data_IF_608721635396
#
_entry.id   IF_608721635396
#
_cell.length_a   1.000
_cell.length_b   1.000
_cell.length_c   1.000
_cell.angle_alpha   90.00
_cell.angle_beta   90.00
_cell.angle_gamma   90.00
#
_symmetry.space_group_name_H-M   'P 1'
#
loop_
_entity.id
_entity.type
_entity.pdbx_description
1 polymer ?
#
# COMPACT_ATOMS: atom_id res chain seq x y z
N UNK A 1 -0.51 9.70 5.25
CA UNK A 1 -1.71 8.88 6.23
C UNK A 1 -2.14 9.20 7.19
N UNK A 2 -3.61 9.46 7.68
CA UNK A 2 -4.26 9.41 9.13
C UNK A 2 -4.27 8.04 9.57
N UNK A 3 -4.03 8.22 11.37
CA UNK A 3 -5.04 6.95 11.23
C UNK A 3 -5.99 6.20 10.94
N UNK A 4 -6.84 7.29 10.93
CA UNK A 4 -8.22 6.42 10.86
C UNK A 4 -8.46 5.82 9.12
N UNK A 5 -7.35 6.51 7.81
CA UNK A 5 -7.45 6.07 7.11
C UNK A 5 -6.93 4.70 7.10
N UNK A 6 -5.67 4.47 8.42
CA UNK A 6 -4.74 3.20 8.21
C UNK A 6 -5.48 2.28 8.77
N UNK A 7 -6.94 2.28 10.02
CA UNK A 7 -7.49 2.12 10.50
C UNK A 7 -9.23 1.16 8.99
N UNK A 8 -8.95 2.15 8.62
CA UNK A 8 -10.03 1.98 7.57
C UNK A 8 -9.64 1.05 6.22
N UNK A 9 -8.14 0.77 6.11
CA UNK A 9 -7.11 -0.10 5.45
C UNK A 9 -7.49 -1.33 5.90
N UNK A 10 -6.78 -1.22 6.99
CA UNK A 10 -6.99 -2.98 8.34
C UNK A 10 -8.06 -3.36 8.86
N UNK A 11 -9.39 -2.78 8.30
CA UNK A 11 -10.64 -3.13 8.95
C UNK A 11 -10.95 -4.21 7.87
N UNK A 12 -10.71 -3.99 6.50
CA UNK A 12 -11.27 -3.91 5.08
C UNK A 12 -10.33 -5.62 4.85
N UNK A 13 -9.00 -5.67 5.21
CA UNK A 13 -8.18 -7.25 5.32
C UNK A 13 -8.10 -7.85 6.50
N UNK A 14 -8.90 -7.82 7.61
CA UNK A 14 -9.38 -8.30 8.88
C UNK A 14 -8.50 -8.18 9.69
N UNK A 15 -8.31 -6.83 9.88
CA UNK A 15 -7.57 -6.22 11.16
C UNK A 15 -6.13 -5.83 10.79
N UNK A 16 -5.47 -4.98 11.88
CA UNK A 16 -4.02 -4.84 11.88
C UNK A 16 -2.77 -5.67 11.66
N UNK A 17 -3.70 -7.04 12.36
CA UNK A 17 -2.24 -8.03 12.12
C UNK A 17 -2.09 -8.32 10.71
N UNK A 18 -3.62 -9.00 10.49
CA UNK A 18 -3.70 -9.23 8.78
C UNK A 18 -2.98 -8.50 7.65
N UNK A 19 -2.81 -6.94 7.66
CA UNK A 19 -2.49 -6.19 7.48
C UNK A 19 -0.80 -6.50 7.59
N UNK A 20 -0.47 -6.53 8.49
CA UNK A 20 1.06 -6.76 8.99
C UNK A 20 1.42 -7.79 8.11
N UNK A 21 1.15 -8.94 8.12
CA UNK A 21 1.37 -9.93 7.12
C UNK A 21 1.40 -9.87 5.95
N UNK A 22 0.35 -9.37 5.50
CA UNK A 22 0.52 -8.68 4.27
C UNK A 22 1.68 -8.14 4.03
N UNK A 23 1.75 -6.78 4.28
CA UNK A 23 3.48 -6.35 4.06
C UNK A 23 4.71 -6.76 4.57
N UNK A 24 4.63 -8.00 5.33
CA UNK A 24 5.82 -8.68 5.75
C UNK A 24 5.54 -9.49 4.67
N UNK A 25 4.85 -9.73 3.43
CA UNK A 25 4.67 -10.73 2.14
C UNK A 25 5.18 -9.88 1.44
N UNK A 26 5.04 -8.72 1.30
CA UNK A 26 5.66 -7.72 0.45
C UNK A 26 7.30 -7.53 0.66
N UNK A 27 7.15 -6.97 1.12
CA UNK A 27 8.90 -6.95 1.74
C UNK A 27 9.62 -8.45 1.25
N UNK A 28 9.51 -9.13 2.12
CA UNK A 28 10.22 -10.82 1.49
C UNK A 28 10.07 -11.02 -0.16
N UNK A 29 9.22 -10.24 -1.26
CA UNK A 29 9.05 -10.41 -2.41
C UNK A 29 9.92 -9.23 -2.94
N UNK A 30 9.67 -8.43 -2.38
CA UNK A 30 10.83 -7.47 -3.34
C UNK A 30 11.26 -6.44 -2.58
N UNK A 31 12.80 -6.57 -3.05
CA UNK A 31 13.40 -5.77 -2.31
C UNK A 31 14.10 -3.80 -3.05
N UNK A 32 12.98 -3.15 -3.75
CA UNK A 32 13.44 -2.42 -4.24
C UNK A 32 13.27 -1.00 -2.81
N UNK A 33 13.92 0.54 -2.96
CA UNK A 33 14.40 1.25 -1.67
C UNK A 33 12.80 1.38 -1.11
N UNK A 34 11.99 1.62 -2.08
CA UNK A 34 10.61 1.71 -1.47
C UNK A 34 9.76 0.85 -0.51
N UNK A 35 9.95 -0.04 -0.82
CA UNK A 35 10.05 -1.42 -0.26
C UNK A 35 10.48 -1.62 0.95
N UNK A 36 11.38 -1.53 1.00
CA UNK A 36 12.84 -1.99 2.09
C UNK A 36 12.88 -1.20 2.98
N UNK A 37 11.86 0.02 3.08
CA UNK A 37 11.71 1.26 4.47
C UNK A 37 10.62 0.74 4.75
N UNK A 38 10.01 -0.50 4.31
CA UNK A 38 8.36 -0.68 5.39
C UNK A 38 8.92 -2.36 6.12
N UNK A 39 10.60 -2.59 5.46
CA UNK A 39 11.47 -4.01 6.11
C UNK A 39 11.86 -3.51 7.52
N UNK A 40 12.66 -2.45 7.35
CA UNK A 40 13.45 -1.53 8.45
C UNK A 40 12.69 -0.85 9.42
N UNK A 41 11.33 -0.55 9.52
CA UNK A 41 10.32 -0.05 10.37
C UNK A 41 9.77 -0.39 11.61
N UNK A 42 9.00 -1.37 11.01
CA UNK A 42 7.73 -1.74 11.48
C UNK A 42 8.02 -3.13 12.67
N UNK A 43 7.99 -3.03 13.80
CA UNK A 43 7.95 -3.80 15.36
C UNK A 43 6.51 -3.77 15.76
N UNK A 44 5.58 -4.27 15.40
CA UNK A 44 3.99 -4.43 16.03
C UNK A 44 3.58 -3.08 15.38
N UNK A 45 1.93 -3.30 15.48
CA UNK A 45 1.14 -2.49 15.51
C UNK A 45 1.33 -1.21 15.55
N UNK A 46 1.89 -0.09 16.59
CA UNK A 46 1.88 1.01 17.10
C UNK A 46 2.71 1.62 15.53
N UNK A 47 3.93 0.68 16.12
CA UNK A 47 4.84 1.42 14.78
C UNK A 47 4.74 1.76 13.30
N UNK A 48 3.55 1.11 13.07
CA UNK A 48 2.93 0.79 11.69
C UNK A 48 2.04 2.33 12.09
N UNK A 49 1.90 3.26 12.64
CA UNK A 49 0.73 4.06 12.28
C UNK A 49 1.91 5.18 12.70
N UNK A 50 2.91 5.15 13.56
CA UNK A 50 4.09 6.30 13.49
C UNK A 50 4.64 5.99 12.39
N UNK A 51 5.15 4.70 11.41
CA UNK A 51 5.70 4.89 10.19
C UNK A 51 4.65 5.74 8.74
N UNK A 52 3.56 5.96 9.20
CA UNK A 52 2.59 5.88 8.02
C UNK A 52 2.15 7.35 8.67
N UNK A 53 2.28 8.02 10.05
CA UNK A 53 2.16 9.64 10.26
C UNK A 53 3.14 9.98 10.10
N UNK A 54 4.49 9.80 10.11
CA UNK A 54 5.86 10.10 9.68
C UNK A 54 5.96 11.38 8.33
N UNK A 55 4.76 11.79 7.84
CA UNK A 55 4.82 12.54 6.68
C UNK A 55 4.71 13.51 7.04
N UNK A 56 4.86 14.52 7.31
CA UNK A 56 5.23 15.57 7.28
C UNK A 56 4.30 16.68 6.32
N UNK A 57 3.80 17.36 5.95
CA UNK A 57 3.60 18.70 4.96
C UNK A 57 1.97 18.65 4.26
N UNK A 58 1.45 19.35 3.56
CA UNK A 58 0.54 20.10 2.62
C UNK A 58 1.02 20.26 1.45
N UNK A 59 0.86 19.76 0.41
CA UNK A 59 0.56 18.10 0.11
C UNK A 59 1.25 17.13 0.98
N UNK A 60 0.40 16.18 0.93
CA UNK A 60 1.10 15.08 2.02
C UNK A 60 2.25 14.25 1.30
N UNK A 61 3.80 14.64 1.77
CA UNK A 61 5.09 13.99 2.06
C UNK A 61 4.77 12.82 3.09
N UNK A 62 5.25 11.97 1.64
CA UNK A 62 5.06 10.58 2.97
C UNK A 62 4.10 8.89 2.55
N UNK A 63 5.08 7.94 3.26
CA UNK A 63 4.20 6.79 2.88
C UNK A 63 2.89 6.63 2.85
N UNK A 64 2.19 6.11 1.84
CA UNK A 64 0.98 5.95 2.05
C UNK A 64 0.18 4.55 1.42
N UNK A 65 -1.08 3.79 2.11
CA UNK A 65 -1.54 2.46 1.61
C UNK A 65 -2.89 2.53 1.30
N UNK A 66 -3.30 2.39 0.05
CA UNK A 66 -4.55 2.02 0.01
C UNK A 66 -5.23 0.75 -0.78
N UNK A 67 -6.51 0.24 -0.78
CA UNK A 67 -6.74 -0.53 -1.57
C UNK A 67 -7.36 -0.28 -2.39
N UNK A 68 -7.04 -0.87 -4.10
CA UNK A 68 -7.40 -0.44 -4.89
C UNK A 68 -8.60 -1.51 -5.41
N UNK A 69 -9.92 -1.54 -5.82
CA UNK A 69 -11.03 -2.05 -5.69
C UNK A 69 -10.82 -2.84 -7.76
N UNK A 70 -10.43 -2.36 -8.19
CA UNK A 70 -9.75 -2.56 -9.86
C UNK A 70 -9.57 -3.62 -9.46
N UNK A 71 -9.55 -4.92 -9.80
CA UNK A 71 -9.24 -6.47 -9.89
C UNK A 71 -8.95 -6.86 -11.42
N UNK A 72 -8.14 -7.15 -11.40
CA UNK A 72 -7.70 -7.71 -12.64
C UNK A 72 -8.70 -9.18 -13.83
N UNK A 73 -9.30 -8.60 -14.51
CA UNK A 73 -10.69 -9.47 -14.95
C UNK A 73 -9.97 -11.32 -15.10
N UNK A 74 -9.07 -11.77 -14.93
CA UNK A 74 -8.30 -12.63 -15.54
C UNK A 74 -8.50 -13.65 -13.91
N UNK A 75 -8.93 -12.82 -12.91
CA UNK A 75 -8.85 -12.95 -11.15
C UNK A 75 -9.89 -13.04 -10.76
N UNK A 76 -11.18 -12.61 -11.84
CA UNK A 76 -12.25 -12.40 -11.52
C UNK A 76 -13.25 -13.36 -10.94
N UNK A 77 -12.89 -14.79 -10.98
CA UNK A 77 -13.65 -15.72 -9.99
C UNK A 77 -13.08 -16.10 -8.74
N UNK A 78 -11.78 -15.09 -8.22
CA UNK A 78 -11.18 -15.16 -6.99
C UNK A 78 -11.30 -13.99 -6.02
N UNK A 79 -12.10 -13.95 -5.03
CA UNK A 79 -11.22 -13.19 -4.29
C UNK A 79 -10.20 -12.34 -3.86
N UNK A 80 -10.02 -11.47 -4.69
CA UNK A 80 -9.18 -10.67 -4.49
C UNK A 80 -9.20 -9.37 -4.06
N UNK A 81 -8.09 -8.94 -3.80
CA UNK A 81 -7.89 -7.30 -3.66
C UNK A 81 -6.45 -7.17 -3.95
N UNK A 82 -6.45 -5.33 -4.33
CA UNK A 82 -4.75 -4.76 -4.89
C UNK A 82 -4.77 -3.77 -3.49
N UNK A 83 -3.66 -4.53 -2.56
CA UNK A 83 -2.97 -3.50 -2.04
C UNK A 83 -2.22 -2.32 -2.67
N UNK A 84 -2.10 -1.27 -2.62
CA UNK A 84 -1.16 -0.11 -3.28
C UNK A 84 -0.57 0.81 -1.91
N UNK A 85 1.00 0.69 -2.51
CA UNK A 85 2.01 0.85 -1.15
C UNK A 85 2.73 1.96 -2.25
N UNK A 86 2.87 3.03 -1.34
CA UNK A 86 3.74 4.40 -1.98
C UNK A 86 4.08 5.44 -1.20
N UNK A 87 4.87 6.11 -1.97
CA UNK A 87 5.77 7.17 -1.04
C UNK A 87 5.42 8.07 -2.32
N UNK A 88 5.06 9.79 -1.59
CA UNK A 88 4.58 10.88 -2.22
C UNK A 88 5.32 11.87 -1.18
N UNK A 89 6.57 12.37 -2.48
CA UNK A 89 7.56 13.40 -2.35
C UNK A 89 6.72 14.95 -2.81
N UNK A 90 5.36 15.34 -2.31
CA UNK A 90 5.08 16.70 -2.08
C UNK A 90 4.33 16.45 -3.87
N UNK A 91 4.18 17.92 -4.49
CA UNK A 91 3.11 18.81 -5.07
C UNK A 91 3.16 17.54 -6.30
N UNK A 92 4.33 17.10 -7.24
CA UNK A 92 4.71 16.39 -8.26
C UNK A 92 5.57 15.25 -8.50
N UNK A 93 5.75 14.49 -7.55
CA UNK A 93 6.35 13.07 -7.57
C UNK A 93 6.23 11.94 -6.52
N UNK A 94 5.71 10.97 -6.74
CA UNK A 94 5.29 9.93 -6.24
C UNK A 94 5.88 8.37 -6.76
N UNK A 95 6.10 7.58 -6.07
CA UNK A 95 6.28 5.99 -6.43
C UNK A 95 4.86 4.96 -6.26
N UNK A 96 4.51 4.40 -6.78
CA UNK A 96 3.08 3.56 -6.61
C UNK A 96 3.58 2.05 -6.59
N UNK A 97 3.57 0.90 -6.02
CA UNK A 97 3.58 -0.12 -6.64
C UNK A 97 2.31 -1.41 -6.10
N UNK A 98 1.25 -1.99 -6.75
CA UNK A 98 0.17 -2.66 -6.80
C UNK A 98 0.66 -3.56 -6.44
N UNK A 99 0.08 -4.62 -5.32
CA UNK A 99 0.14 -5.91 -4.41
C UNK A 99 -0.96 -6.67 -5.33
N UNK A 100 -1.21 -7.83 -5.75
CA UNK A 100 -2.26 -8.38 -5.77
C UNK A 100 -2.53 -9.58 -4.92
N UNK A 101 -3.46 -9.48 -3.78
CA UNK A 101 -3.43 -11.03 -2.99
C UNK A 101 -4.71 -11.37 -3.05
N UNK A 102 -4.87 -13.02 -2.82
CA UNK A 102 -5.98 -13.81 -2.89
C UNK A 102 -6.58 -14.11 -1.40
N UNK A 103 -7.46 -13.96 -0.96
CA UNK A 103 -8.33 -14.23 0.52
C UNK A 103 -7.68 -15.90 0.19
N UNK A 104 -7.53 -16.35 1.31
CA UNK A 104 -7.16 -17.98 1.25
C UNK A 104 -9.14 -18.56 2.47
N UNK A 105 -8.84 -19.72 2.50
CA UNK A 105 -10.09 -20.31 2.83
C UNK A 105 -10.54 -19.70 4.62
N UNK A 106 -8.85 -19.48 4.89
CA UNK A 106 -8.47 -19.24 6.41
C UNK A 106 -8.61 -18.16 6.63
N UNK A 107 -9.29 -17.36 5.64
CA UNK A 107 -9.29 -15.30 5.78
C UNK A 107 -7.99 -15.11 5.73
N UNK A 108 -6.92 -15.69 5.35
CA UNK A 108 -5.36 -14.89 5.09
C UNK A 108 -5.44 -14.63 3.79
N UNK A 109 -4.46 -13.22 3.60
CA UNK A 109 -3.92 -13.04 2.55
C UNK A 109 -2.95 -13.29 1.90
N UNK A 110 -2.87 -14.11 0.48
CA UNK A 110 -1.85 -14.88 -0.37
C UNK A 110 -0.86 -13.63 -1.14
N UNK A 111 -0.19 -13.26 -1.26
CA UNK A 111 0.18 -12.58 -2.65
C UNK A 111 0.38 -13.52 -3.78
N UNK A 112 -0.59 -13.21 -5.04
CA UNK A 112 -0.12 -13.70 -5.48
C UNK A 112 0.59 -13.60 -7.16
N UNK A 113 1.04 -12.54 -7.38
CA UNK A 113 2.10 -12.04 -8.10
C UNK A 113 3.05 -10.76 -7.73
N UNK A 114 4.25 -11.19 -8.06
CA UNK A 114 5.39 -9.48 -7.84
C UNK A 114 5.23 -8.75 -8.73
N UNK A 115 4.35 -7.74 -8.55
CA UNK A 115 4.35 -5.89 -9.33
C UNK A 115 3.72 -6.30 -10.49
N UNK A 116 2.73 -5.13 -10.54
CA UNK A 116 2.80 -4.21 -11.83
C UNK A 116 3.43 -2.61 -11.12
N UNK A 117 4.31 -2.26 -11.59
CA UNK A 117 4.43 -0.74 -11.29
C UNK A 117 3.15 -0.14 -11.90
N UNK A 118 2.65 0.50 -10.92
CA UNK A 118 1.42 1.00 -11.35
C UNK A 118 1.46 2.77 -11.69
N UNK A 119 2.19 3.66 -11.61
CA UNK A 119 2.90 5.02 -11.85
C UNK A 119 3.51 5.60 -11.28
N UNK A 120 4.43 6.69 -12.21
CA UNK A 120 5.32 7.83 -11.45
C UNK A 120 3.58 8.43 -11.25
N UNK A 121 3.14 9.19 -9.49
CA UNK A 121 1.83 10.03 -9.50
C UNK A 121 2.79 11.98 -9.97
N UNK A 122 1.99 12.04 -11.39
CA UNK A 122 2.14 12.84 -11.60
C UNK A 122 0.46 13.85 -11.88
N UNK A 123 0.16 14.84 -11.49
CA UNK A 123 -0.94 15.61 -12.00
C UNK A 123 -1.74 16.44 -10.66
N UNK A 124 -2.19 17.26 -11.00
CA UNK A 124 -3.13 17.97 -12.21
C UNK A 124 -2.50 19.13 -13.36
N UNK A 125 -3.03 19.04 -14.33
CA UNK A 125 -3.07 20.28 -15.18
C UNK A 125 -3.62 21.29 -14.60
N UNK A 126 -2.77 22.35 -15.30
CA UNK A 126 -3.77 23.48 -15.31
C UNK A 126 -2.85 24.75 -16.44
N UNK A 127 -3.82 25.09 -17.39
CA UNK A 127 -3.54 25.94 -18.36
C UNK A 127 -2.86 27.49 -18.16
N UNK A 128 -1.56 27.63 -18.88
CA UNK A 128 -1.67 29.59 -19.11
C UNK A 128 -0.58 28.76 -20.70
N UNK A 129 -0.86 29.65 -21.71
CA UNK A 129 -1.71 30.52 -22.67
C UNK A 129 -2.61 29.87 -23.36
#
# INVERSE_FOLDING_TARGET
MTYSELDKVSARVGGMVSLIDMLTQITRAMHCPLVRSLADRPKGPDSLYDFFADGPGDPPVGYYLYINEQTDPALAAYDTINLVYGYCAGVQAGEAYTFPFIKCADRRYALIKVKEYTRHIHSPTQSSA
#
